data_IF_235259661545
#
_entry.id   IF_235259661545
#
_cell.length_a   1.000
_cell.length_b   1.000
_cell.length_c   1.000
_cell.angle_alpha   90.00
_cell.angle_beta   90.00
_cell.angle_gamma   90.00
#
_symmetry.space_group_name_H-M   'P 1'
#
loop_
_entity.id
_entity.type
_entity.pdbx_description
1 polymer ?
#
# COMPACT_ATOMS: atom_id res chain seq x y z
N UNK A 1 -41.40 -11.84 -2.63
CA UNK A 1 -40.37 -11.79 -3.83
C UNK A 1 -39.42 -12.68 -3.75
N UNK A 2 -39.43 -13.91 -4.60
CA UNK A 2 -38.21 -14.63 -4.26
C UNK A 2 -37.14 -14.39 -5.45
N UNK A 3 -35.58 -14.33 -5.08
CA UNK A 3 -34.60 -14.14 -5.79
C UNK A 3 -34.49 -15.37 -6.80
N UNK A 4 -34.22 -14.98 -7.80
CA UNK A 4 -33.97 -16.31 -9.48
C UNK A 4 -32.73 -16.98 -8.66
N UNK A 5 -32.35 -18.30 -9.02
CA UNK A 5 -31.00 -18.36 -9.58
C UNK A 5 -29.95 -17.56 -10.06
N UNK A 6 -30.54 -17.48 -11.54
CA UNK A 6 -29.87 -15.99 -12.30
C UNK A 6 -29.84 -14.57 -11.99
N UNK A 7 -30.60 -14.62 -10.86
CA UNK A 7 -30.12 -13.28 -10.17
C UNK A 7 -29.44 -13.63 -8.70
N UNK A 8 -28.80 -14.44 -7.84
CA UNK A 8 -28.35 -14.96 -6.76
C UNK A 8 -26.96 -15.31 -7.65
N UNK A 9 -26.89 -15.97 -8.77
CA UNK A 9 -25.35 -15.68 -9.93
C UNK A 9 -24.74 -14.75 -10.22
N UNK A 10 -25.63 -13.87 -11.06
CA UNK A 10 -25.36 -12.32 -11.15
C UNK A 10 -24.73 -11.30 -9.91
N UNK A 11 -25.21 -11.60 -9.07
CA UNK A 11 -24.95 -11.14 -7.57
C UNK A 11 -23.61 -11.69 -7.30
N UNK A 12 -23.16 -12.87 -7.17
CA UNK A 12 -22.17 -13.35 -6.65
C UNK A 12 -20.71 -13.06 -8.15
N UNK A 13 -21.14 -13.37 -8.46
CA UNK A 13 -20.25 -12.81 -10.17
C UNK A 13 -20.02 -11.66 -10.17
N UNK A 14 -21.17 -10.54 -9.59
CA UNK A 14 -20.62 -9.00 -9.57
C UNK A 14 -19.80 -8.47 -8.21
N UNK A 15 -19.79 -9.60 -6.83
CA UNK A 15 -19.16 -9.46 -5.73
C UNK A 15 -17.82 -9.71 -6.21
N UNK A 16 -17.37 -11.17 -6.88
CA UNK A 16 -16.56 -11.66 -6.98
C UNK A 16 -15.77 -10.54 -8.17
N UNK A 17 -16.04 -9.96 -8.63
CA UNK A 17 -15.38 -9.21 -9.85
C UNK A 17 -14.90 -8.43 -9.04
N UNK A 18 -15.77 -7.43 -8.09
CA UNK A 18 -15.27 -6.55 -7.47
C UNK A 18 -14.27 -6.61 -5.98
N UNK A 19 -14.28 -7.84 -5.79
CA UNK A 19 -13.02 -8.10 -4.73
C UNK A 19 -11.85 -8.24 -5.48
N UNK A 20 -11.83 -9.29 -6.63
CA UNK A 20 -10.73 -9.10 -6.94
C UNK A 20 -9.83 -8.01 -7.88
N UNK A 21 -11.11 -7.00 -8.61
CA UNK A 21 -11.01 -5.44 -9.14
C UNK A 21 -10.46 -4.96 -7.41
N UNK A 22 -10.32 -5.29 -6.61
CA UNK A 22 -9.87 -4.65 -5.06
C UNK A 22 -8.30 -5.27 -4.98
N UNK A 23 -8.78 -6.98 -5.35
CA UNK A 23 -7.29 -7.35 -4.75
C UNK A 23 -5.56 -7.19 -5.95
N UNK A 24 -6.43 -7.13 -7.03
CA UNK A 24 -5.18 -6.39 -7.77
C UNK A 24 -5.27 -5.03 -8.04
N UNK A 25 -5.79 -4.47 -7.67
CA UNK A 25 -5.60 -2.47 -7.55
C UNK A 25 -4.74 -2.07 -6.62
N UNK A 26 -3.90 -2.90 -5.66
CA UNK A 26 -3.10 -2.80 -4.50
C UNK A 26 -1.58 -3.32 -4.87
N UNK A 27 -1.54 -3.43 -6.28
CA UNK A 27 0.10 -4.65 -6.25
C UNK A 27 0.70 -3.08 -6.24
N UNK A 28 0.89 -2.17 -6.83
CA UNK A 28 1.72 -0.94 -6.45
C UNK A 28 1.98 -0.49 -5.55
N UNK A 29 1.20 -0.45 -4.83
CA UNK A 29 1.07 -0.22 -3.12
C UNK A 29 2.21 -1.31 -2.63
N UNK A 30 1.81 -2.72 -2.63
CA UNK A 30 2.10 -3.49 -1.84
C UNK A 30 3.90 -3.79 -2.43
N UNK A 31 4.24 -3.84 -3.37
CA UNK A 31 5.71 -3.55 -4.41
C UNK A 31 6.21 -2.65 -3.77
N UNK A 32 5.52 -1.21 -3.46
CA UNK A 32 6.36 -0.07 -2.85
C UNK A 32 6.60 -0.37 -1.31
N UNK A 33 5.78 -0.71 -0.52
CA UNK A 33 6.12 -1.48 0.40
C UNK A 33 6.39 -2.38 1.11
N UNK A 34 7.19 -3.45 0.55
CA UNK A 34 7.81 -3.96 0.31
C UNK A 34 9.44 -3.48 0.08
N UNK A 35 9.35 -2.48 -0.86
CA UNK A 35 11.03 -1.69 -0.87
C UNK A 35 11.37 -0.87 0.23
N UNK A 36 10.02 0.12 0.52
CA UNK A 36 10.59 0.84 1.68
C UNK A 36 11.29 -0.25 3.21
N UNK A 37 10.56 -1.32 3.14
CA UNK A 37 10.71 -2.44 4.08
C UNK A 37 11.85 -2.52 3.92
N UNK A 38 12.81 -3.23 3.20
CA UNK A 38 13.72 -3.63 2.05
C UNK A 38 14.79 -1.86 2.61
N UNK A 39 14.66 -1.34 2.75
CA UNK A 39 15.39 0.14 2.53
C UNK A 39 15.78 0.53 3.75
N UNK A 40 14.53 0.22 4.92
CA UNK A 40 14.52 0.68 6.25
C UNK A 40 15.52 -0.45 7.03
N UNK A 41 15.30 -1.66 6.73
CA UNK A 41 16.42 -2.79 7.01
C UNK A 41 17.77 -2.06 6.77
N UNK A 42 18.09 -2.64 5.68
CA UNK A 42 19.14 -2.11 4.52
C UNK A 42 20.21 -0.92 5.87
N UNK A 43 19.40 0.56 5.86
CA UNK A 43 19.65 1.43 6.50
C UNK A 43 19.70 1.08 8.38
N UNK A 44 19.14 0.32 8.92
CA UNK A 44 19.43 0.16 9.87
C UNK A 44 20.35 -0.96 10.52
N UNK A 45 20.43 -1.96 9.16
CA UNK A 45 21.85 -2.68 9.50
C UNK A 45 22.91 -1.90 9.55
N UNK A 46 23.38 -0.92 8.31
CA UNK A 46 24.50 -0.31 8.65
C UNK A 46 24.79 0.73 10.10
N UNK A 47 23.39 1.22 10.18
CA UNK A 47 23.43 2.01 11.76
C UNK A 47 23.07 1.35 12.89
N UNK A 48 24.30 0.65 13.00
CA UNK A 48 23.94 0.22 14.74
C UNK A 48 22.43 -0.80 15.80
N UNK A 49 22.03 0.70 15.56
CA UNK A 49 20.15 0.53 16.36
C UNK A 49 19.50 -0.44 15.80
N UNK A 50 19.72 -1.36 15.56
CA UNK A 50 18.75 -2.65 15.15
C UNK A 50 17.60 -2.63 15.48
N UNK A 51 17.17 -1.60 16.77
CA UNK A 51 15.66 -1.02 16.76
C UNK A 51 15.25 -0.18 16.32
N UNK A 52 15.47 0.31 15.29
CA UNK A 52 14.82 1.47 14.74
C UNK A 52 14.06 1.31 13.45
N UNK A 53 14.09 0.29 12.80
CA UNK A 53 13.69 0.30 11.20
C UNK A 53 11.98 -0.37 11.26
N UNK A 54 11.42 -0.36 12.58
CA UNK A 54 10.18 -0.26 12.58
C UNK A 54 9.35 1.55 12.78
N UNK A 55 10.45 1.94 13.54
CA UNK A 55 10.22 3.77 13.45
C UNK A 55 10.35 4.18 12.21
N UNK A 56 11.50 3.91 11.67
CA UNK A 56 11.46 4.42 10.54
C UNK A 56 10.46 4.45 9.26
N UNK A 57 10.28 2.98 8.91
CA UNK A 57 9.18 2.50 8.35
C UNK A 57 7.97 3.60 8.77
N UNK A 58 7.39 3.49 10.13
CA UNK A 58 6.47 4.21 10.57
C UNK A 58 6.37 5.64 10.19
N UNK A 59 7.35 6.34 10.73
CA UNK A 59 7.60 7.72 10.02
C UNK A 59 7.62 7.82 8.39
N UNK A 60 8.00 7.19 6.96
CA UNK A 60 8.26 7.05 6.25
C UNK A 60 6.66 6.56 5.12
N UNK A 61 6.00 5.92 6.03
CA UNK A 61 4.66 5.66 6.03
C UNK A 61 3.72 6.65 6.52
N UNK A 62 3.87 7.40 7.67
CA UNK A 62 3.04 8.74 7.95
C UNK A 62 3.28 9.67 6.84
N UNK A 63 4.24 9.88 6.48
CA UNK A 63 4.67 11.12 5.30
C UNK A 63 3.94 10.70 4.13
N UNK A 64 3.98 9.70 3.86
CA UNK A 64 3.33 8.87 2.31
C UNK A 64 1.76 9.63 2.68
N UNK A 65 1.27 8.68 3.81
CA UNK A 65 -0.20 8.82 4.12
C UNK A 65 -1.07 10.46 3.97
N UNK A 66 -0.18 11.07 4.58
CA UNK A 66 -0.16 12.39 4.43
C UNK A 66 0.23 13.05 3.19
N UNK A 67 0.54 13.42 2.46
CA UNK A 67 0.86 13.73 0.95
C UNK A 67 -0.24 12.99 0.10
N UNK A 68 -0.62 12.12 -0.04
CA UNK A 68 -1.15 11.22 -0.95
C UNK A 68 -2.86 11.41 -0.46
N UNK A 69 -2.83 12.12 0.59
CA UNK A 69 -4.59 12.32 1.11
C UNK A 69 -4.93 10.76 1.53
N UNK A 70 -4.18 9.84 1.97
CA UNK A 70 -4.96 8.87 2.25
C UNK A 70 -4.90 8.58 4.04
N UNK A 71 -6.37 8.15 4.74
CA UNK A 71 -5.81 7.66 6.18
C UNK A 71 -5.64 6.51 6.21
N UNK A 72 -5.65 5.64 5.17
CA UNK A 72 -5.48 4.03 5.54
C UNK A 72 -4.25 3.61 4.45
N UNK A 73 -3.33 3.31 4.40
CA UNK A 73 -2.43 2.93 3.64
C UNK A 73 -2.70 2.07 3.04
N UNK A 74 -3.69 1.02 3.24
CA UNK A 74 -3.94 -0.16 2.71
C UNK A 74 -5.35 -0.28 1.77
N UNK A 75 -5.74 1.88 1.84
CA UNK A 75 -6.80 1.95 1.07
C UNK A 75 -6.00 2.65 -0.18
N UNK A 76 -4.60 2.44 -0.39
CA UNK A 76 -3.89 3.43 -1.41
C UNK A 76 -4.17 3.08 -2.50
N UNK A 77 -5.01 3.50 -4.03
CA UNK A 77 -5.10 3.12 -4.85
C UNK A 77 -4.09 3.36 -5.96
N UNK A 78 -3.44 3.04 -7.13
CA UNK A 78 -2.94 2.86 -8.21
C UNK A 78 -2.03 4.55 -8.14
N UNK A 79 -2.89 5.50 -8.77
CA UNK A 79 -2.72 6.63 -8.84
C UNK A 79 -1.74 7.43 -7.45
N UNK A 80 -2.56 6.90 -6.08
CA UNK A 80 -1.40 7.50 -5.29
C UNK A 80 -0.30 6.65 -5.05
N UNK A 81 -0.58 5.00 -5.10
CA UNK A 81 0.77 4.91 -4.97
C UNK A 81 1.87 5.28 -6.13
N UNK A 82 1.64 5.95 -7.44
CA UNK A 82 2.64 6.50 -7.89
C UNK A 82 3.44 7.94 -7.42
N UNK A 83 2.55 8.52 -6.87
CA UNK A 83 3.21 9.74 -5.97
C UNK A 83 3.53 9.22 -4.76
N UNK A 84 2.87 8.14 -3.70
CA UNK A 84 4.31 7.78 -2.79
C UNK A 84 4.79 7.19 -3.37
N UNK A 85 5.46 6.67 -4.57
CA UNK A 85 6.37 6.24 -5.09
C UNK A 85 7.59 7.68 -5.56
N UNK A 86 7.48 8.54 -6.19
CA UNK A 86 7.86 9.85 -6.03
C UNK A 86 8.31 10.49 -4.86
N UNK A 87 7.28 10.26 -3.48
CA UNK A 87 7.78 10.70 -2.31
C UNK A 87 8.86 10.01 -1.56
N UNK A 88 8.66 8.60 -1.53
CA UNK A 88 9.48 7.58 -1.07
C UNK A 88 11.15 7.89 -2.09
N UNK A 89 11.24 8.13 -3.54
CA UNK A 89 12.54 8.92 -3.84
C UNK A 89 13.06 9.96 -3.27
N UNK A 90 11.99 10.60 -3.30
CA UNK A 90 12.89 11.95 -2.65
C UNK A 90 13.55 11.94 -0.92
N UNK A 91 12.77 11.20 -0.34
CA UNK A 91 12.96 10.19 0.85
C UNK A 91 14.64 10.01 0.83
N UNK A 92 14.26 8.97 -0.10
CA UNK A 92 15.65 8.26 -0.42
C UNK A 92 16.91 8.85 -0.13
N UNK A 93 16.81 10.16 -0.90
CA UNK A 93 17.91 11.46 -1.55
C UNK A 93 18.08 12.07 0.03
N UNK A 94 17.06 12.53 0.96
CA UNK A 94 17.25 13.20 2.36
C UNK A 94 17.83 12.43 3.83
N UNK A 95 17.78 10.98 3.60
CA UNK A 95 18.31 10.48 4.35
C UNK A 95 19.22 9.46 4.45
#
# INVERSE_FOLDING_TARGET
MEITEAQLEALIDRKLAERLATNIRNMAWKSLREEIDAFCEKRVKTNVIAKRSGSLRDAISTLIRFNVDCRNVASIDDEQADKARELFESIKGFI
#
